data_IF_012548432849
#
_entry.id   IF_012548432849
#
_cell.length_a   1.000
_cell.length_b   1.000
_cell.length_c   1.000
_cell.angle_alpha   90.00
_cell.angle_beta   90.00
_cell.angle_gamma   90.00
#
_symmetry.space_group_name_H-M   'P 1'
#
loop_
_entity.id
_entity.type
_entity.pdbx_description
1 polymer ?
#
# COMPACT_ATOMS: atom_id res chain seq x y z
N UNK A 1 -13.76 -9.10 26.97
CA UNK A 1 -14.11 -9.87 25.75
C UNK A 1 -14.38 -9.39 24.28
N UNK A 2 -15.53 -8.42 24.73
CA UNK A 2 -16.02 -7.93 23.26
C UNK A 2 -14.75 -6.76 22.59
N UNK A 3 -14.57 -6.15 23.47
CA UNK A 3 -13.26 -5.01 23.01
C UNK A 3 -11.73 -5.02 22.05
N UNK A 4 -11.64 -6.86 23.09
CA UNK A 4 -10.55 -7.38 22.53
C UNK A 4 -10.88 -7.69 21.17
N UNK A 5 -11.92 -8.65 20.88
CA UNK A 5 -12.31 -9.01 19.35
C UNK A 5 -12.38 -8.09 18.42
N UNK A 6 -13.08 -6.90 18.95
CA UNK A 6 -12.86 -5.35 17.73
C UNK A 6 -11.27 -5.06 17.58
N UNK A 7 -10.60 -5.27 18.35
CA UNK A 7 -9.06 -4.80 18.39
C UNK A 7 -8.22 -5.83 17.27
N UNK A 8 -8.26 -7.24 17.63
CA UNK A 8 -7.71 -8.23 17.03
C UNK A 8 -8.42 -8.48 15.80
N UNK A 9 -10.06 -8.03 15.48
CA UNK A 9 -10.37 -8.46 13.60
C UNK A 9 -9.87 -7.05 13.23
N UNK A 10 -9.79 -5.41 13.88
CA UNK A 10 -9.01 -4.61 12.84
C UNK A 10 -7.67 -4.99 12.24
N UNK A 11 -6.81 -5.50 13.41
CA UNK A 11 -5.49 -5.55 13.83
C UNK A 11 -4.96 -6.75 12.47
N UNK A 12 -6.41 -7.89 12.50
CA UNK A 12 -6.10 -9.14 11.28
C UNK A 12 -6.46 -8.65 9.98
N UNK A 13 -7.33 -7.55 9.60
CA UNK A 13 -7.82 -7.13 8.79
C UNK A 13 -6.63 -6.24 7.90
N UNK A 14 -6.25 -5.19 8.76
CA UNK A 14 -4.74 -4.24 8.19
C UNK A 14 -4.17 -5.05 7.82
N UNK A 15 -3.41 -6.15 8.83
CA UNK A 15 -2.23 -7.27 8.57
C UNK A 15 -2.37 -7.87 7.01
N UNK A 16 -2.96 -8.62 6.70
CA UNK A 16 -3.95 -8.88 6.01
C UNK A 16 -4.19 -8.35 4.49
N UNK A 17 -4.63 -7.21 5.01
CA UNK A 17 -4.63 -6.61 3.89
C UNK A 17 -3.66 -5.52 3.45
N UNK A 18 -2.67 -5.40 4.17
CA UNK A 18 -1.41 -4.63 4.07
C UNK A 18 -0.25 -5.76 3.10
N UNK A 19 -0.33 -7.25 3.68
CA UNK A 19 0.45 -8.01 3.01
C UNK A 19 0.08 -8.37 1.35
N UNK A 20 -1.50 -8.31 1.47
CA UNK A 20 -2.19 -8.45 -0.08
C UNK A 20 -1.72 -7.38 -0.98
N UNK A 21 -1.93 -6.05 -0.79
CA UNK A 21 -1.19 -4.84 -1.28
C UNK A 21 -0.07 -4.68 -1.06
N UNK A 22 0.83 -5.15 -0.49
CA UNK A 22 2.10 -4.83 -0.52
C UNK A 22 2.48 -6.19 -1.63
N UNK A 23 2.48 -7.45 -1.26
CA UNK A 23 3.15 -8.00 -1.88
C UNK A 23 2.15 -8.59 -3.25
N UNK A 24 1.04 -8.28 -3.70
CA UNK A 24 0.49 -8.94 -4.65
C UNK A 24 -0.21 -7.69 -5.68
N UNK A 25 -0.15 -6.95 -5.08
CA UNK A 25 -0.53 -6.01 -6.12
C UNK A 25 0.19 -4.28 -6.33
N UNK A 26 1.11 -3.85 -4.76
CA UNK A 26 1.88 -2.55 -4.87
C UNK A 26 3.28 -3.15 -5.67
N UNK A 27 3.78 -4.12 -5.15
CA UNK A 27 5.27 -4.37 -5.20
C UNK A 27 5.32 -4.68 -7.16
N UNK A 28 4.40 -6.03 -7.26
CA UNK A 28 4.24 -5.98 -8.56
C UNK A 28 4.09 -5.01 -9.99
N UNK A 29 3.17 -4.07 -8.91
CA UNK A 29 2.68 -2.96 -10.08
C UNK A 29 3.64 -2.08 -10.41
N UNK A 30 4.67 -1.63 -9.35
CA UNK A 30 5.99 -0.93 -9.66
C UNK A 30 6.91 -2.02 -10.89
N UNK A 31 6.82 -2.74 -10.99
CA UNK A 31 7.68 -3.90 -11.94
C UNK A 31 7.07 -4.23 -13.20
N UNK A 32 5.70 -4.33 -12.92
CA UNK A 32 5.14 -4.78 -14.73
C UNK A 32 3.95 -3.87 -15.24
N UNK A 33 3.56 -3.10 -14.25
CA UNK A 33 2.46 -2.12 -14.38
C UNK A 33 3.28 -0.60 -14.63
N UNK A 34 2.50 0.05 -15.38
CA UNK A 34 2.92 1.69 -16.22
C UNK A 34 1.86 2.44 -15.44
N UNK A 35 0.88 2.39 -14.82
CA UNK A 35 -0.32 3.20 -14.39
C UNK A 35 0.07 3.54 -12.88
N UNK A 36 0.32 3.02 -12.07
CA UNK A 36 0.23 3.36 -10.60
C UNK A 36 1.79 4.04 -10.55
N UNK A 37 2.74 4.19 -11.60
CA UNK A 37 4.28 4.65 -11.71
C UNK A 37 3.44 6.15 -12.17
N UNK A 38 3.03 6.34 -12.93
CA UNK A 38 2.35 7.09 -13.68
C UNK A 38 1.41 7.79 -12.63
N UNK A 39 0.73 7.43 -12.63
CA UNK A 39 -0.52 7.76 -10.97
C UNK A 39 0.16 8.81 -9.87
N UNK A 40 0.72 7.52 -9.57
CA UNK A 40 1.09 7.68 -8.01
C UNK A 40 2.58 8.30 -7.53
N UNK A 41 3.41 8.41 -8.87
CA UNK A 41 4.91 8.78 -8.66
C UNK A 41 4.24 10.18 -9.93
N UNK A 42 3.84 10.34 -10.09
CA UNK A 42 3.27 11.95 -11.04
C UNK A 42 3.25 12.92 -10.14
N UNK A 43 4.26 13.80 -10.73
CA UNK A 43 4.73 15.27 -9.78
C UNK A 43 3.39 16.23 -9.94
N UNK A 44 2.39 15.70 -10.77
CA UNK A 44 0.96 16.38 -10.83
C UNK A 44 -0.13 15.83 -9.77
N UNK A 45 -0.23 16.33 -9.04
CA UNK A 45 -1.33 16.62 -7.68
C UNK A 45 -2.83 15.80 -7.83
N UNK A 46 -2.31 14.85 -6.25
CA UNK A 46 -3.54 14.21 -5.74
C UNK A 46 -4.56 13.38 -7.28
N UNK A 47 -3.94 11.77 -6.48
CA UNK A 47 -4.75 11.06 -6.95
C UNK A 47 -6.10 10.75 -7.92
N UNK A 48 -6.64 11.28 -6.60
CA UNK A 48 -8.16 11.76 -6.65
C UNK A 48 -8.44 12.77 -7.49
N UNK A 49 -8.10 14.06 -7.44
CA UNK A 49 -8.17 15.26 -8.39
C UNK A 49 -7.66 14.18 -9.78
N UNK A 50 -6.69 13.59 -10.11
CA UNK A 50 -6.65 13.07 -11.20
C UNK A 50 -7.21 12.14 -12.06
N UNK A 51 -8.10 11.29 -10.77
CA UNK A 51 -8.67 10.15 -11.29
C UNK A 51 -10.24 10.81 -11.85
N UNK A 52 -10.55 12.06 -10.99
CA UNK A 52 -12.19 12.37 -11.04
C UNK A 52 -12.12 13.26 -12.27
N UNK A 53 -11.12 13.77 -12.61
CA UNK A 53 -10.91 14.91 -13.48
C UNK A 53 -11.02 14.43 -14.84
N UNK A 54 -10.18 13.19 -15.01
CA UNK A 54 -9.59 12.65 -16.51
C UNK A 54 -10.74 11.88 -16.51
N UNK A 55 -11.62 10.97 -15.38
CA UNK A 55 -12.48 10.20 -15.96
C UNK A 55 -11.62 9.03 -16.05
N UNK A 56 -10.65 8.15 -16.16
CA UNK A 56 -10.07 7.74 -17.24
C UNK A 56 -10.51 6.25 -15.91
N UNK A 57 -10.72 5.51 -16.70
CA UNK A 57 -11.55 3.98 -15.93
C UNK A 57 -10.03 3.07 -15.62
N UNK A 58 -8.99 3.11 -16.12
CA UNK A 58 -7.89 2.66 -15.34
C UNK A 58 -7.46 3.20 -14.62
N UNK A 59 -7.47 4.28 -13.74
CA UNK A 59 -7.33 4.97 -12.92
C UNK A 59 -7.56 4.74 -11.56
N UNK A 60 -9.38 4.68 -11.55
CA UNK A 60 -10.53 4.31 -11.04
C UNK A 60 -9.99 2.72 -10.32
N UNK A 61 -9.34 1.78 -11.74
CA UNK A 61 -9.45 0.43 -11.65
C UNK A 61 -8.17 0.49 -10.86
N UNK A 62 -7.22 1.40 -10.82
CA UNK A 62 -6.30 1.06 -9.78
C UNK A 62 -5.91 1.36 -8.29
N UNK A 63 -7.08 2.88 -8.42
CA UNK A 63 -7.33 3.04 -7.17
C UNK A 63 -8.33 1.70 -6.34
N UNK A 64 -9.08 0.89 -7.25
CA UNK A 64 -9.70 0.03 -6.35
C UNK A 64 -8.94 -1.27 -6.02
N UNK A 65 -8.22 -1.50 -7.02
CA UNK A 65 -7.21 -2.68 -7.02
C UNK A 65 -6.33 -2.19 -5.72
N UNK A 66 -5.65 -1.24 -5.24
CA UNK A 66 -5.33 -1.08 -4.08
C UNK A 66 -6.40 -1.33 -2.75
N UNK A 67 -7.42 -0.93 -3.21
CA UNK A 67 -8.59 -1.03 -1.30
C UNK A 67 -9.05 -2.21 -1.70
N UNK A 68 -9.07 -2.85 -2.41
CA UNK A 68 -9.49 -4.65 -2.64
C UNK A 68 -8.97 -5.61 -1.91
N UNK A 69 -7.53 -5.87 -1.44
CA UNK A 69 -6.74 -6.40 -0.51
C UNK A 69 -7.20 -6.07 1.12
N UNK A 70 -7.91 -4.91 1.58
CA UNK A 70 -8.74 -4.64 2.62
C UNK A 70 -10.42 -4.98 2.69
N UNK A 71 -10.81 -5.09 1.39
CA UNK A 71 -12.17 -4.97 1.36
C UNK A 71 -12.19 -6.46 1.06
N UNK A 72 -11.67 -7.32 0.64
CA UNK A 72 -12.08 -9.23 0.19
C UNK A 72 -12.34 -9.89 1.61
N UNK A 73 -11.33 -9.36 2.63
CA UNK A 73 -11.91 -9.91 3.82
C UNK A 73 -13.11 -9.47 4.82
N UNK A 74 -13.97 -8.44 4.43
CA UNK A 74 -15.26 -7.75 4.65
C UNK A 74 -16.00 -8.86 5.14
N UNK A 75 -16.54 -10.09 4.42
CA UNK A 75 -17.30 -11.15 4.10
C UNK A 75 -17.24 -11.64 5.29
N UNK A 76 -16.08 -12.13 5.90
CA UNK A 76 -15.74 -13.55 6.92
C UNK A 76 -15.65 -12.45 7.92
N UNK A 77 -14.93 -11.08 7.76
CA UNK A 77 -14.43 -10.23 9.23
C UNK A 77 -15.93 -10.01 9.74
N UNK A 78 -16.90 -9.39 9.13
CA UNK A 78 -18.40 -9.12 9.40
C UNK A 78 -18.89 -10.44 10.46
N UNK A 79 -18.65 -11.65 9.83
CA UNK A 79 -19.09 -12.39 10.44
C UNK A 79 -18.94 -12.53 12.16
N UNK A 80 -17.24 -11.92 11.85
CA UNK A 80 -16.54 -12.51 13.17
C UNK A 80 -17.04 -11.11 14.70
N UNK A 81 -16.91 -9.40 13.66
CA UNK A 81 -17.19 -8.46 14.25
C UNK A 81 -17.51 -7.70 13.53
N UNK A 82 -18.37 -7.28 13.13
CA UNK A 82 -19.18 -5.68 12.33
C UNK A 82 -18.19 -4.51 12.61
N UNK A 83 -17.93 -4.06 14.05
CA UNK A 83 -17.57 -3.28 14.90
C UNK A 83 -15.98 -3.09 14.49
N UNK A 84 -15.48 -4.36 14.45
CA UNK A 84 -14.02 -4.77 14.33
C UNK A 84 -13.61 -4.23 13.18
N UNK A 85 -14.53 -4.85 11.72
CA UNK A 85 -14.39 -4.78 10.70
C UNK A 85 -14.34 -3.32 9.77
N UNK A 86 -15.19 -2.21 10.49
CA UNK A 86 -15.26 -1.05 10.20
C UNK A 86 -14.00 -0.14 11.15
N UNK A 87 -14.18 -0.75 12.03
CA UNK A 87 -12.38 -0.17 12.37
C UNK A 87 -11.32 -0.16 12.17
N UNK A 88 -11.24 -1.11 11.49
CA UNK A 88 -9.87 -1.86 10.18
C UNK A 88 -10.35 -1.08 9.19
N UNK A 89 -11.13 -0.75 8.62
CA UNK A 89 -10.95 -0.38 7.61
C UNK A 89 -11.15 1.20 7.37
N UNK A 90 -11.52 1.76 8.24
CA UNK A 90 -11.65 3.48 8.72
C UNK A 90 -9.53 3.52 9.06
N UNK A 91 -9.74 2.67 9.78
CA UNK A 91 -8.13 2.82 10.29
C UNK A 91 -7.11 3.07 8.93
N UNK A 92 -7.48 1.99 7.88
CA UNK A 92 -6.94 1.56 6.99
C UNK A 92 -6.66 2.96 5.55
N UNK A 93 -7.78 3.53 5.95
CA UNK A 93 -8.10 4.90 4.94
C UNK A 93 -7.47 5.66 5.54
N UNK A 94 -7.65 6.12 6.96
CA UNK A 94 -7.17 7.39 7.52
C UNK A 94 -5.36 6.94 7.67
N UNK A 95 -4.90 6.06 7.36
CA UNK A 95 -3.32 5.69 7.39
C UNK A 95 -2.70 5.95 5.84
N UNK A 96 -4.16 5.48 4.52
CA UNK A 96 -3.51 5.78 3.34
C UNK A 96 -3.51 7.55 3.59
N UNK A 97 -4.29 8.17 3.39
CA UNK A 97 -4.97 9.38 3.90
C UNK A 97 -3.66 10.29 4.28
N UNK A 98 -2.89 9.98 5.61
CA UNK A 98 -2.59 10.34 6.74
C UNK A 98 -0.92 10.13 5.95
N UNK A 99 -0.45 9.08 5.58
CA UNK A 99 0.86 9.18 5.36
C UNK A 99 1.33 9.84 3.39
N UNK A 100 -0.04 10.12 2.86
CA UNK A 100 0.66 11.44 1.79
C UNK A 100 0.75 12.61 2.35
N UNK A 101 0.44 13.09 3.76
CA UNK A 101 0.35 14.43 4.14
C UNK A 101 2.02 15.30 3.85
N UNK A 102 2.96 14.76 3.87
CA UNK A 102 4.28 14.87 3.90
C UNK A 102 4.41 15.64 2.30
N UNK A 103 3.75 15.50 1.96
CA UNK A 103 3.78 16.55 -0.14
C UNK A 103 3.43 18.06 0.68
N UNK A 104 2.67 17.98 1.95
CA UNK A 104 2.15 19.39 1.98
C UNK A 104 3.86 20.21 3.00
N UNK A 105 4.36 19.69 3.11
CA UNK A 105 5.86 20.06 4.34
C UNK A 105 5.26 20.03 5.84
N UNK A 106 4.31 18.59 6.29
CA UNK A 106 4.07 18.45 7.10
C UNK A 106 5.46 17.22 7.74
N UNK A 107 5.56 17.84 8.69
CA UNK A 107 6.34 16.66 9.48
C UNK A 107 6.02 16.05 10.64
N UNK A 108 6.22 14.57 11.17
CA UNK A 108 5.70 13.95 12.18
C UNK A 108 5.62 14.40 13.23
N UNK A 109 4.93 14.62 14.74
CA UNK A 109 5.85 14.83 15.69
C UNK A 109 6.60 13.61 16.27
N UNK A 110 7.94 14.02 16.94
CA UNK A 110 8.70 12.91 17.30
C UNK A 110 8.34 11.92 18.21
N UNK A 111 7.31 12.23 18.95
CA UNK A 111 6.54 11.37 20.29
C UNK A 111 5.71 10.21 19.28
N UNK A 112 4.83 10.79 18.07
CA UNK A 112 4.02 9.79 17.04
C UNK A 112 5.49 9.05 16.46
N UNK A 113 6.16 9.75 16.00
CA UNK A 113 7.16 8.87 15.13
C UNK A 113 8.20 7.51 16.01
N UNK A 114 8.62 8.14 17.07
CA UNK A 114 8.48 6.61 18.25
C UNK A 114 7.82 5.88 18.20
N UNK A 115 6.37 6.23 18.46
CA UNK A 115 5.62 5.36 18.22
C UNK A 115 5.01 4.70 17.32
N UNK A 116 5.45 5.69 16.04
CA UNK A 116 5.22 4.47 14.72
C UNK A 116 6.88 3.74 14.63
N UNK A 117 7.99 4.12 15.06
CA UNK A 117 8.43 2.90 14.47
C UNK A 117 8.54 1.72 15.76
N UNK A 118 7.86 2.07 17.52
CA UNK A 118 7.81 0.92 17.92
C UNK A 118 6.79 -0.19 17.52
N UNK A 119 5.80 0.72 16.71
CA UNK A 119 4.56 -0.09 16.43
C UNK A 119 4.75 -0.90 14.73
N UNK A 120 5.84 -0.58 14.41
CA UNK A 120 6.34 -0.71 13.04
C UNK A 120 5.47 -0.29 11.92
N UNK A 121 4.56 1.41 11.86
CA UNK A 121 3.75 1.76 11.17
C UNK A 121 4.83 2.55 10.16
N UNK A 122 4.62 2.56 8.90
CA UNK A 122 4.53 3.56 7.96
C UNK A 122 4.40 5.04 8.31
N UNK A 123 5.43 5.73 8.46
CA UNK A 123 5.69 7.11 8.65
C UNK A 123 5.05 7.50 7.35
N UNK A 124 4.51 8.87 7.58
CA UNK A 124 4.29 10.06 6.27
C UNK A 124 5.80 10.48 5.40
N UNK A 125 6.83 10.21 5.91
CA UNK A 125 8.14 10.50 5.43
C UNK A 125 8.86 9.06 4.78
N UNK A 126 8.63 8.34 5.34
CA UNK A 126 9.33 6.98 4.97
C UNK A 126 8.28 6.78 3.72
N UNK A 127 7.05 6.30 3.93
CA UNK A 127 6.32 6.73 2.53
C UNK A 127 6.78 7.64 1.44
N UNK A 128 7.03 8.77 1.79
CA UNK A 128 7.72 9.81 0.59
C UNK A 128 9.38 9.01 -0.06
N UNK A 129 10.23 8.74 1.00
CA UNK A 129 11.16 8.04 0.18
C UNK A 129 10.82 6.95 -0.78
N UNK A 130 9.79 6.60 -0.81
CA UNK A 130 9.50 5.83 -1.47
C UNK A 130 8.73 6.27 -2.76
N UNK A 131 7.96 7.21 -2.49
CA UNK A 131 7.86 7.88 -3.50
C UNK A 131 9.09 8.79 -4.51
N UNK A 132 9.71 8.98 -3.80
CA UNK A 132 11.33 9.86 -4.45
C UNK A 132 12.32 8.27 -5.29
N UNK A 133 12.31 7.30 -4.37
CA UNK A 133 13.10 6.50 -5.32
C UNK A 133 11.53 4.99 -5.43
N UNK A 134 11.04 4.95 -6.32
CA UNK A 134 10.35 3.72 -6.75
C UNK A 134 11.33 2.67 -6.88
N UNK A 135 12.30 2.33 -6.95
CA UNK A 135 12.96 1.39 -7.01
C UNK A 135 13.27 0.43 -5.47
N UNK A 136 12.36 1.16 -4.52
CA UNK A 136 12.44 0.81 -2.81
C UNK A 136 11.21 0.46 -2.53
N UNK A 137 11.04 -0.92 -2.59
CA UNK A 137 9.74 -0.79 -2.16
C UNK A 137 9.69 -0.92 -0.58
N UNK A 138 8.20 -0.70 -0.09
CA UNK A 138 7.87 -0.41 1.53
C UNK A 138 6.79 -1.48 1.49
N UNK A 139 6.00 -1.80 2.76
CA UNK A 139 4.97 -2.14 3.19
C UNK A 139 4.37 -0.84 3.29
N UNK A 140 2.82 -0.83 2.96
CA UNK A 140 1.96 0.07 3.01
C UNK A 140 1.34 0.86 4.23
N UNK A 141 1.24 -0.16 5.31
CA UNK A 141 0.76 0.27 6.72
C UNK A 141 2.26 0.23 7.46
N UNK A 142 2.47 -1.48 7.28
CA UNK A 142 3.47 -1.81 8.38
C UNK A 142 4.79 -1.84 7.83
N UNK A 143 5.79 -1.32 8.29
CA UNK A 143 7.62 -1.19 7.88
C UNK A 143 7.88 -2.75 8.28
N UNK A 144 7.37 -3.61 8.61
CA UNK A 144 7.90 -4.75 8.78
C UNK A 144 7.86 -5.59 8.10
N UNK A 145 7.06 -5.42 6.51
CA UNK A 145 6.91 -5.80 5.48
C UNK A 145 7.92 -4.99 4.20
N UNK A 146 8.84 -3.86 5.04
CA UNK A 146 9.60 -3.23 4.57
C UNK A 146 10.76 -4.21 3.84
N UNK A 147 11.50 -4.85 4.32
CA UNK A 147 12.87 -6.29 3.89
C UNK A 147 11.90 -7.28 3.18
N UNK A 148 11.04 -7.71 3.63
CA UNK A 148 10.67 -8.86 2.43
C UNK A 148 9.87 -8.06 0.99
N UNK A 149 9.26 -6.95 0.86
CA UNK A 149 8.91 -6.30 0.09
C UNK A 149 9.84 -5.79 -1.11
N UNK A 150 11.14 -5.50 -0.32
CA UNK A 150 12.30 -5.37 -1.13
C UNK A 150 13.29 -6.59 -1.98
N UNK A 151 12.86 -7.78 -0.99
CA UNK A 151 13.45 -9.16 -1.82
C UNK A 151 12.31 -9.39 -2.87
N UNK A 152 11.55 -9.37 -2.73
CA UNK A 152 10.13 -9.61 -3.17
C UNK A 152 10.36 -8.69 -4.71
N UNK A 153 10.20 -7.03 -4.24
CA UNK A 153 10.79 -6.59 -5.70
C UNK A 153 12.11 -7.05 -6.80
N UNK A 154 13.33 -7.31 -5.93
CA UNK A 154 14.42 -7.66 -6.81
C UNK A 154 14.35 -9.26 -7.27
N UNK A 155 13.59 -10.04 -6.53
CA UNK A 155 13.39 -10.95 -7.06
C UNK A 155 12.21 -11.40 -8.69
N UNK A 156 11.29 -10.42 -8.27
CA UNK A 156 10.67 -9.81 -9.98
C UNK A 156 11.09 -9.28 -10.81
N UNK A 157 11.98 -8.38 -10.40
CA UNK A 157 12.89 -7.89 -11.60
C UNK A 157 14.00 -9.02 -11.99
N UNK A 158 14.44 -9.59 -11.22
CA UNK A 158 15.00 -10.92 -12.02
C UNK A 158 13.87 -11.52 -12.84
N UNK A 159 13.10 -11.67 -12.45
CA UNK A 159 12.33 -12.61 -13.43
C UNK A 159 11.76 -12.01 -14.42
N UNK A 160 11.29 -10.46 -14.69
CA UNK A 160 11.01 -9.67 -15.67
C UNK A 160 12.74 -9.53 -16.57
N UNK A 161 13.48 -9.48 -15.99
CA UNK A 161 14.97 -9.53 -17.16
C UNK A 161 15.15 -10.97 -18.08
N UNK A 162 15.00 -11.86 -16.89
CA UNK A 162 15.18 -13.28 -17.75
C UNK A 162 13.86 -13.57 -19.05
N UNK A 163 12.76 -13.29 -19.02
CA UNK A 163 11.86 -13.20 -19.34
C UNK A 163 12.04 -12.36 -20.94
N UNK A 164 12.62 -10.90 -20.90
CA UNK A 164 13.04 -10.77 -21.80
C UNK A 164 14.32 -11.16 -22.62
N UNK A 165 15.28 -11.48 -21.84
CA UNK A 165 16.38 -12.35 -22.55
C UNK A 165 15.93 -13.42 -23.14
N UNK A 166 15.24 -14.23 -22.45
CA UNK A 166 14.38 -15.55 -23.60
C UNK A 166 13.86 -15.05 -24.73
N UNK A 167 12.70 -13.95 -24.54
CA UNK A 167 12.20 -13.73 -26.05
C UNK A 167 13.38 -12.83 -27.33
N UNK A 168 14.72 -12.21 -27.01
CA UNK A 168 15.24 -11.89 -27.10
C UNK A 168 16.36 -12.90 -28.26
N UNK A 169 16.51 -14.27 -27.45
CA UNK A 169 17.01 -15.30 -28.02
C UNK A 169 15.89 -16.11 -28.75
N UNK A 170 14.67 -16.01 -29.50
CA UNK A 170 13.67 -16.74 -29.83
C UNK A 170 13.30 -15.86 -31.03
N UNK A 171 13.74 -14.66 -31.37
CA UNK A 171 13.69 -13.76 -32.39
C UNK A 171 14.22 -13.33 -32.73
#
# INVERSE_FOLDING_TARGET
MFIIKILLVALVQLLLGDFLSTFVYHVPEHIFGKFHAIVHHSNNRSFIHYAVLTKNPLVILDGFAGAFPYLMFVPWFWQISPLGTILGLVLGEFHVIWRHVSVMEWKTPQTLERLCNFLCITTPEKHWLHHQDATVAYGDIFTFYDQPAQAWYRFLMSVKKKYKLSRQKSS
#
